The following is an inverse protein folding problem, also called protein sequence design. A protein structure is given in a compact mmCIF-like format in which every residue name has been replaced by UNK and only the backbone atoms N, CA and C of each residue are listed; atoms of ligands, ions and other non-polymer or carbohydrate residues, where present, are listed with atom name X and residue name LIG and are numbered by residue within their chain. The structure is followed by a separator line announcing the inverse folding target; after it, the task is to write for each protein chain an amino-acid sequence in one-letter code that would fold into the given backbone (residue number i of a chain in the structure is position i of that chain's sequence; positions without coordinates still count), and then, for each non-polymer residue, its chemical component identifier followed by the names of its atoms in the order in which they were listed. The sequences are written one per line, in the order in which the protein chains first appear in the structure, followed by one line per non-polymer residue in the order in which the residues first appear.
data_IF_502839985618
#
_entry.id   IF_502839985618
#
_cell.length_a   1.000
_cell.length_b   1.000
_cell.length_c   1.000
_cell.angle_alpha   90.00
_cell.angle_beta   90.00
_cell.angle_gamma   90.00
#
_symmetry.space_group_name_H-M   'P 1'
#
loop_
_entity.id
_entity.type
_entity.pdbx_description
1 polymer ?
#
# COMPACT_ATOMS: atom_id res chain seq x y z
N UNK A 1 6.70 -8.00 -8.93
CA UNK A 1 7.07 -6.67 -8.35
C UNK A 1 6.79 -6.24 -7.23
N UNK A 2 7.25 -5.19 -6.48
CA UNK A 2 6.48 -5.33 -4.60
C UNK A 2 6.40 -4.17 -4.77
N UNK A 3 5.71 -3.56 -4.01
CA UNK A 3 4.88 -1.95 -3.97
C UNK A 3 4.85 -2.19 -1.61
N UNK A 4 4.71 -1.28 -0.69
CA UNK A 4 4.12 -0.74 -0.18
C UNK A 4 3.10 -0.03 0.16
N UNK A 5 1.96 -0.74 0.63
CA UNK A 5 0.84 -0.36 1.04
C UNK A 5 0.17 0.18 3.02
N UNK A 6 -0.29 1.09 2.69
CA UNK A 6 -0.87 1.43 4.03
C UNK A 6 -2.51 1.22 3.97
N UNK A 7 -2.57 0.57 4.65
CA UNK A 7 -4.62 -0.02 4.78
C UNK A 7 -4.86 0.33 5.95
N UNK A 8 -5.98 0.58 6.53
CA UNK A 8 -6.44 1.00 7.62
C UNK A 8 -7.84 0.06 7.62
N UNK A 9 -8.06 -0.64 8.76
CA UNK A 9 -9.27 -1.76 8.73
C UNK A 9 -10.41 -1.16 9.56
N UNK A 10 -11.42 -1.20 9.04
CA UNK A 10 -13.01 -0.47 9.88
C UNK A 10 -13.05 -1.18 11.28
N UNK A 11 -12.31 -2.38 11.64
CA UNK A 11 -11.95 -2.95 13.01
C UNK A 11 -11.07 -3.11 13.34
N UNK A 12 -10.47 -3.08 14.53
CA UNK A 12 -9.10 -2.97 15.29
C UNK A 12 -8.67 -4.31 15.33
N UNK A 13 -7.91 -4.94 14.46
CA UNK A 13 -7.25 -6.10 14.16
C UNK A 13 -6.07 -5.66 15.28
N UNK A 14 -5.83 -7.20 15.93
CA UNK A 14 -4.75 -7.79 16.54
C UNK A 14 -3.82 -7.71 16.03
N UNK A 15 -2.95 -7.79 16.28
CA UNK A 15 -1.28 -8.53 15.91
C UNK A 15 -1.22 -9.85 15.33
N UNK A 16 -2.27 -10.62 15.83
CA UNK A 16 -2.36 -12.02 15.42
C UNK A 16 -3.70 -12.45 14.61
N UNK A 17 -4.81 -11.29 14.30
CA UNK A 17 -5.33 -11.35 13.43
C UNK A 17 -4.91 -10.65 12.15
N UNK A 18 -3.91 -9.57 12.10
CA UNK A 18 -3.66 -8.98 11.04
C UNK A 18 -2.79 -9.93 9.65
N UNK A 19 -2.19 -10.86 10.68
CA UNK A 19 -1.33 -11.57 9.34
C UNK A 19 -2.22 -12.49 8.93
N UNK A 20 -3.38 -13.49 9.38
CA UNK A 20 -3.68 -14.25 8.89
C UNK A 20 -5.56 -13.76 8.25
N UNK A 21 -5.54 -12.46 7.86
CA UNK A 21 -6.41 -11.89 7.13
C UNK A 21 -5.55 -11.34 5.88
N UNK A 22 -4.02 -11.12 6.07
CA UNK A 22 -3.56 -10.82 5.09
C UNK A 22 -3.17 -12.04 4.21
N UNK A 23 -3.24 -13.52 4.53
CA UNK A 23 -2.98 -14.64 4.56
C UNK A 23 -3.90 -14.99 3.13
N UNK A 24 -4.94 -14.55 3.78
CA UNK A 24 -6.44 -14.98 3.38
C UNK A 24 -6.78 -14.27 2.15
N UNK A 25 -6.29 -12.53 2.30
CA UNK A 25 -5.83 -11.96 1.22
C UNK A 25 -4.83 -12.43 0.15
N UNK A 26 -4.20 -13.27 0.84
CA UNK A 26 -2.64 -13.39 -0.20
C UNK A 26 -3.21 -14.61 -1.21
N UNK A 27 -4.65 -15.22 -0.79
CA UNK A 27 -4.40 -16.40 -1.54
C UNK A 27 -5.63 -16.20 -2.76
N UNK A 28 -6.50 -14.74 -2.00
CA UNK A 28 -7.90 -14.96 -2.70
C UNK A 28 -7.01 -13.58 -3.85
N UNK A 29 -5.85 -12.73 -4.22
CA UNK A 29 -5.66 -12.13 -5.00
C UNK A 29 -4.38 -12.81 -5.97
N UNK A 30 -3.56 -14.15 -5.49
CA UNK A 30 -2.47 -14.40 -5.82
C UNK A 30 -1.24 -13.49 -5.64
N UNK A 31 -1.44 -12.89 -4.79
CA UNK A 31 -0.35 -12.07 -4.22
C UNK A 31 0.54 -12.08 -2.76
N UNK A 32 1.42 -11.82 -2.98
CA UNK A 32 1.94 -12.14 -1.33
C UNK A 32 1.90 -10.92 -0.51
N UNK A 33 1.24 -10.51 0.53
CA UNK A 33 0.69 -9.95 1.55
C UNK A 33 1.49 -9.96 2.86
N UNK A 34 2.69 -8.87 3.34
CA UNK A 34 3.95 -9.34 4.32
C UNK A 34 3.42 -7.71 5.71
N UNK A 35 2.90 -8.10 6.54
CA UNK A 35 3.07 -7.16 7.64
C UNK A 35 4.36 -6.62 7.74
N UNK A 36 4.10 -5.41 7.74
CA UNK A 36 5.53 -4.70 7.93
C UNK A 36 5.81 -3.76 9.07
N UNK A 37 4.58 -3.29 9.77
CA UNK A 37 4.56 -2.85 11.15
C UNK A 37 2.75 -2.35 10.99
N UNK A 38 2.40 -2.35 12.36
CA UNK A 38 1.04 -1.76 12.91
C UNK A 38 1.57 -0.37 12.56
N UNK A 39 0.39 0.94 12.89
CA UNK A 39 0.22 2.26 12.61
C UNK A 39 -0.74 2.63 13.79
N UNK A 40 -1.17 3.46 14.23
CA UNK A 40 -2.01 4.32 14.95
C UNK A 40 -3.34 4.16 14.65
N UNK A 41 -4.39 3.41 15.06
CA UNK A 41 -5.52 3.85 14.85
C UNK A 41 -5.81 2.58 13.67
N UNK A 42 -5.38 1.31 13.63
CA UNK A 42 -6.19 0.06 12.75
C UNK A 42 -5.58 0.13 11.57
N UNK A 43 -4.06 1.34 11.25
CA UNK A 43 -3.88 0.98 10.12
C UNK A 43 -2.63 0.14 10.70
N UNK A 44 -1.73 -0.35 8.93
CA UNK A 44 -0.65 -1.17 8.57
C UNK A 44 -0.28 -1.01 7.51
N UNK A 45 0.95 -0.81 7.62
CA UNK A 45 1.77 -1.18 6.73
C UNK A 45 2.30 -2.16 5.78
N UNK A 46 1.86 -2.56 4.82
CA UNK A 46 1.70 -3.54 4.16
C UNK A 46 2.54 -3.72 2.98
N UNK A 47 3.84 -4.73 2.74
CA UNK A 47 4.43 -4.86 1.64
C UNK A 47 3.37 -6.43 0.80
N UNK A 48 3.42 -5.77 -0.31
CA UNK A 48 2.64 -6.91 -1.57
C UNK A 48 3.99 -7.16 -2.28
N UNK A 49 4.29 -8.17 -2.19
CA UNK A 49 5.17 -8.80 -3.53
C UNK A 49 4.17 -9.98 -4.33
N UNK A 50 4.94 -10.53 -5.40
CA UNK A 50 4.48 -10.92 -6.69
C UNK A 50 3.21 -10.38 -7.41
N UNK A 51 3.76 -9.23 -7.00
CA UNK A 51 2.28 -8.37 -8.68
C UNK A 51 2.96 -8.35 -9.61
N UNK A 52 2.11 -8.81 -10.23
CA UNK A 52 1.84 -9.01 -12.15
C UNK A 52 2.18 -7.75 -13.03
N UNK A 53 1.73 -6.64 -12.00
CA UNK A 53 2.47 -5.39 -12.68
C UNK A 53 1.62 -4.12 -12.33
N UNK A 54 1.71 -3.00 -12.67
CA UNK A 54 1.14 -1.77 -12.54
C UNK A 54 -0.71 -1.17 -12.06
N UNK A 55 -1.02 -2.19 -13.15
CA UNK A 55 -2.53 -2.62 -13.87
C UNK A 55 -2.99 -3.46 -12.37
N UNK A 56 -2.21 -4.39 -12.15
CA UNK A 56 -2.66 -5.46 -11.31
C UNK A 56 -2.78 -4.88 -10.21
N UNK A 57 -1.55 -4.07 -9.16
CA UNK A 57 -1.94 -3.41 -8.45
C UNK A 57 -2.61 -2.30 -7.97
N UNK A 58 -3.39 -1.10 -9.16
CA UNK A 58 -4.45 -0.81 -8.95
C UNK A 58 -5.26 -1.18 -8.64
N UNK A 59 -5.83 -3.03 -9.49
CA UNK A 59 -6.85 -3.84 -9.56
C UNK A 59 -7.37 -3.96 -8.05
N UNK A 60 -6.22 -4.35 -7.52
CA UNK A 60 -6.36 -4.75 -6.10
C UNK A 60 -6.35 -3.72 -4.95
N UNK A 61 -6.01 -2.81 -5.32
CA UNK A 61 -5.94 -1.17 -4.64
C UNK A 61 -7.50 -0.78 -4.57
N UNK A 62 -8.36 -1.06 -5.65
CA UNK A 62 -9.96 -0.61 -5.95
C UNK A 62 -10.56 -1.68 -5.25
N UNK A 63 -10.37 -2.74 -5.64
CA UNK A 63 -10.92 -4.00 -5.24
C UNK A 63 -10.83 -3.80 -3.12
N UNK A 64 -9.65 -3.35 -3.18
CA UNK A 64 -9.14 -3.28 -1.31
C UNK A 64 -10.02 -2.44 -0.97
N UNK A 65 -10.25 -0.93 -1.63
CA UNK A 65 -11.47 -0.14 -1.20
C UNK A 65 -12.93 -0.47 -1.20
N UNK A 66 -12.86 -1.36 -2.11
CA UNK A 66 -14.37 -1.84 -2.28
C UNK A 66 -14.83 -3.16 -0.91
N UNK A 67 -13.86 -3.01 -0.16
CA UNK A 67 -13.87 -3.96 1.25
C UNK A 67 -14.67 -3.57 1.89
N UNK A 68 -15.85 -4.00 2.61
CA UNK A 68 -16.47 -3.46 3.52
C UNK A 68 -15.76 -3.36 5.16
N UNK A 69 -14.56 -4.21 4.72
CA UNK A 69 -14.27 -3.78 6.20
C UNK A 69 -12.35 -3.29 6.01
N UNK A 70 -12.43 -2.45 5.08
CA UNK A 70 -11.14 -1.63 4.73
C UNK A 70 -11.93 0.00 4.60
N UNK A 71 -11.64 0.89 5.32
CA UNK A 71 -11.94 2.32 5.36
C UNK A 71 -10.63 3.00 4.43
N UNK A 72 -9.59 2.60 4.79
CA UNK A 72 -8.68 3.38 4.04
C UNK A 72 -7.34 2.76 3.18
N UNK A 73 -7.46 2.61 2.19
CA UNK A 73 -5.71 2.01 1.52
C UNK A 73 -5.22 2.96 0.29
N UNK A 74 -3.75 3.00 0.32
CA UNK A 74 -3.22 3.58 -0.46
C UNK A 74 -1.71 3.14 -0.64
N UNK A 75 -1.27 3.35 -1.49
CA UNK A 75 0.31 3.18 -2.00
C UNK A 75 1.20 4.19 -1.54
N UNK A 76 1.94 3.60 -0.50
CA UNK A 76 3.24 4.26 -0.11
C UNK A 76 3.85 4.59 -1.18
N UNK A 77 3.70 6.21 -1.20
CA UNK A 77 4.49 6.59 -2.64
C UNK A 77 5.55 7.64 -2.06
N UNK A 78 6.85 7.22 -1.48
CA UNK A 78 8.06 7.32 -1.35
C UNK A 78 8.67 7.83 -2.60
N UNK A 79 8.06 7.39 -3.85
CA UNK A 79 9.27 7.95 -4.85
C UNK A 79 8.08 8.44 -5.96
N UNK A 80 7.44 10.09 -5.66
CA UNK A 80 7.57 10.68 -6.67
C UNK A 80 7.59 12.31 -6.05
N UNK A 81 8.42 12.47 -5.44
CA UNK A 81 9.02 13.71 -5.29
C UNK A 81 10.05 13.82 -6.40
N UNK A 82 9.74 13.60 -7.47
CA UNK A 82 10.62 14.37 -8.69
C UNK A 82 10.88 15.88 -8.63
N UNK A 83 11.35 16.08 -7.62
CA UNK A 83 12.56 16.96 -7.44
C UNK A 83 12.37 17.64 -9.00
N UNK A 84 11.64 18.38 -9.56
CA UNK A 84 12.02 19.47 -10.62
C UNK A 84 13.11 20.00 -9.94
N UNK A 85 14.43 19.67 -10.56
CA UNK A 85 15.25 20.53 -10.54
C UNK A 85 14.71 21.67 -11.08
N UNK A 86 14.99 23.18 -10.19
CA UNK A 86 15.00 24.08 -10.73
C UNK A 86 16.04 24.80 -11.77
N UNK A 87 15.72 24.45 -13.14
CA UNK A 87 16.18 24.76 -14.40
C UNK A 87 17.24 26.05 -13.98
N UNK A 88 18.76 25.79 -13.45
CA UNK A 88 19.55 27.23 -13.14
C UNK A 88 19.29 27.77 -14.24
N UNK A 89 19.00 29.09 -14.66
CA UNK A 89 18.87 30.00 -15.36
C UNK A 89 19.04 31.35 -14.52
N UNK A 90 20.08 31.73 -13.90
CA UNK A 90 20.65 32.90 -13.67
C UNK A 90 21.25 33.54 -14.75
N UNK A 91 20.46 34.83 -15.52
CA UNK A 91 21.50 35.54 -16.10
C UNK A 91 21.79 36.43 -15.29
N UNK A 92 23.49 36.43 -15.56
CA UNK A 92 24.48 37.05 -15.27
C UNK A 92 24.17 38.77 -16.12
N UNK A 93 23.46 39.51 -15.59
CA UNK A 93 23.94 40.87 -15.66
C UNK A 93 24.13 41.63 -14.66
#
# INVERSE_FOLDING_TARGET
MSAQLIIKFTHALTTDQAPKKLAQLSRQYMVNFQLVREMVGNAFVIKVDNVAGERHLSALLESLKQRGDVVFVERDNMIQHHVMQPDGNGPAR
#
